data_IF_284773568603
#
_entry.id   IF_284773568603
#
_cell.length_a   1.000
_cell.length_b   1.000
_cell.length_c   1.000
_cell.angle_alpha   90.00
_cell.angle_beta   90.00
_cell.angle_gamma   90.00
#
_symmetry.space_group_name_H-M   'P 1'
#
loop_
_entity.id
_entity.type
_entity.pdbx_description
1 polymer ?
#
# COMPACT_ATOMS: atom_id res chain seq x y z
N UNK A 1 -7.58 -6.86 21.54
CA UNK A 1 -5.93 -7.04 22.33
C UNK A 1 -5.95 -7.45 23.39
N UNK A 2 -4.93 -8.27 23.75
CA UNK A 2 -5.00 -8.80 25.06
C UNK A 2 -3.05 -8.81 25.57
N UNK A 3 -2.77 -8.71 26.58
CA UNK A 3 -1.71 -8.73 27.32
C UNK A 3 -1.43 -10.57 28.20
N UNK A 4 -2.66 -10.82 27.95
CA UNK A 4 -2.28 -12.17 28.90
C UNK A 4 -1.76 -13.47 27.70
N UNK A 5 -1.96 -15.01 28.42
CA UNK A 5 -2.06 -15.73 27.71
C UNK A 5 -3.35 -16.22 26.69
N UNK A 6 -4.14 -15.72 27.38
CA UNK A 6 -5.30 -16.07 26.62
C UNK A 6 -6.81 -15.21 26.97
N UNK A 7 -7.77 -15.21 26.26
CA UNK A 7 -9.00 -14.78 26.86
C UNK A 7 -10.38 -15.94 27.08
N UNK A 8 -9.87 -16.11 28.81
CA UNK A 8 -11.33 -16.88 29.36
C UNK A 8 -12.68 -16.74 28.78
N UNK A 9 -12.96 -18.14 28.50
CA UNK A 9 -14.05 -18.14 28.18
C UNK A 9 -14.43 -17.49 26.71
N UNK A 10 -14.04 -17.46 25.87
CA UNK A 10 -13.45 -16.69 24.61
C UNK A 10 -14.69 -17.39 23.61
N UNK A 11 -14.66 -19.05 23.55
CA UNK A 11 -16.23 -19.42 22.96
C UNK A 11 -17.41 -18.81 22.99
N UNK A 12 -18.14 -18.48 24.61
CA UNK A 12 -18.95 -17.99 24.94
C UNK A 12 -18.82 -16.23 24.65
N UNK A 13 -18.11 -16.01 25.01
CA UNK A 13 -17.45 -14.42 24.31
C UNK A 13 -18.27 -14.07 22.74
N UNK A 14 -17.41 -15.12 22.15
CA UNK A 14 -17.38 -14.99 20.46
C UNK A 14 -19.25 -15.07 20.25
N UNK A 15 -19.93 -15.95 20.63
CA UNK A 15 -21.35 -16.72 20.14
C UNK A 15 -21.91 -15.56 20.91
N UNK A 16 -21.85 -14.66 22.16
CA UNK A 16 -22.78 -13.54 22.20
C UNK A 16 -22.73 -12.24 21.20
N UNK A 17 -21.27 -12.01 21.19
CA UNK A 17 -20.48 -10.84 20.08
C UNK A 17 -21.76 -11.16 18.93
N UNK A 18 -21.45 -12.34 18.08
CA UNK A 18 -21.76 -12.62 16.96
C UNK A 18 -23.31 -13.23 17.10
N UNK A 19 -23.82 -13.25 18.12
CA UNK A 19 -25.26 -13.18 18.09
C UNK A 19 -26.10 -11.76 18.40
N UNK A 20 -25.47 -10.96 18.57
CA UNK A 20 -26.15 -9.43 18.88
C UNK A 20 -25.69 -8.74 17.73
N UNK A 21 -24.34 -9.30 17.40
CA UNK A 21 -23.70 -7.93 16.18
C UNK A 21 -23.47 -8.98 14.96
N UNK A 22 -24.87 -9.33 14.01
CA UNK A 22 -24.53 -10.29 13.05
C UNK A 22 -23.88 -9.66 12.09
N UNK A 23 -23.68 -8.26 11.60
CA UNK A 23 -22.57 -7.93 10.59
C UNK A 23 -21.34 -8.20 10.97
N UNK A 24 -20.45 -8.83 12.12
CA UNK A 24 -19.55 -9.06 12.73
C UNK A 24 -19.13 -10.29 11.21
N UNK A 25 -17.99 -9.74 10.55
CA UNK A 25 -17.41 -11.08 9.71
C UNK A 25 -16.38 -12.19 10.51
N UNK A 26 -15.48 -11.37 10.86
CA UNK A 26 -14.26 -11.91 11.51
C UNK A 26 -14.13 -11.17 13.02
N UNK A 27 -13.46 -11.90 13.78
CA UNK A 27 -13.22 -12.23 15.45
C UNK A 27 -11.45 -12.46 15.22
N UNK A 28 -10.46 -11.67 15.47
CA UNK A 28 -9.20 -12.17 15.95
C UNK A 28 -8.49 -11.78 17.74
N UNK A 29 -8.09 -12.37 17.73
CA UNK A 29 -7.51 -12.57 19.32
C UNK A 29 -5.65 -11.84 19.00
N UNK A 30 -5.35 -10.79 19.26
CA UNK A 30 -3.94 -10.74 19.21
C UNK A 30 -3.76 -10.06 20.16
N UNK A 31 -2.41 -11.17 20.28
CA UNK A 31 -1.48 -11.00 22.04
C UNK A 31 -0.44 -9.82 21.14
N UNK A 32 -0.52 -8.99 22.30
CA UNK A 32 0.23 -8.19 22.18
C UNK A 32 1.17 -7.39 23.84
N UNK A 33 2.22 -7.96 24.07
CA UNK A 33 2.77 -8.21 25.37
C UNK A 33 3.97 -6.84 25.67
N UNK A 34 4.06 -6.45 24.54
CA UNK A 34 5.60 -5.83 24.15
C UNK A 34 5.00 -3.71 24.86
N UNK A 35 5.90 -3.42 25.96
CA UNK A 35 5.71 -1.74 26.14
C UNK A 35 6.04 -1.06 24.79
N UNK A 36 5.21 -0.41 23.39
CA UNK A 36 6.00 -0.05 22.42
C UNK A 36 4.82 0.28 21.82
N UNK A 37 4.85 1.68 21.19
CA UNK A 37 3.89 2.03 20.60
C UNK A 37 3.19 1.15 19.62
N UNK A 38 3.87 -0.34 18.87
CA UNK A 38 3.24 -1.03 18.38
C UNK A 38 1.64 -1.38 18.68
N UNK A 39 0.95 -1.17 18.48
CA UNK A 39 -0.72 -1.78 18.75
C UNK A 39 -0.90 -2.79 18.52
N UNK A 40 -0.43 -3.38 17.83
CA UNK A 40 -0.92 -5.26 17.22
C UNK A 40 0.72 -5.64 17.51
N UNK A 41 0.60 -6.99 18.20
CA UNK A 41 1.29 -7.49 18.89
C UNK A 41 2.22 -8.89 17.41
N UNK A 42 2.99 -9.38 17.25
CA UNK A 42 3.19 -10.46 16.51
C UNK A 42 2.28 -11.86 16.19
N UNK A 43 1.89 -12.33 17.52
CA UNK A 43 0.65 -13.12 17.89
C UNK A 43 -0.58 -13.19 17.61
N UNK A 44 -1.42 -13.96 16.86
CA UNK A 44 -2.35 -13.84 16.32
C UNK A 44 -3.62 -14.98 16.63
N UNK A 45 -4.93 -15.36 17.16
CA UNK A 45 -5.10 -16.52 17.02
C UNK A 45 -7.04 -15.89 16.35
N UNK A 46 -7.52 -16.29 15.07
CA UNK A 46 -8.49 -16.34 14.61
C UNK A 46 -9.51 -17.03 15.51
N UNK A 47 -10.36 -16.26 16.21
CA UNK A 47 -11.74 -16.83 16.71
C UNK A 47 -13.25 -17.20 16.38
N UNK A 48 -13.39 -16.69 15.07
CA UNK A 48 -14.60 -16.06 14.34
C UNK A 48 -14.12 -15.84 12.94
N UNK A 49 -14.84 -16.30 11.81
CA UNK A 49 -14.78 -16.06 10.79
C UNK A 49 -13.11 -16.57 9.81
N UNK A 50 -13.42 -15.91 8.58
CA UNK A 50 -12.57 -16.15 8.02
C UNK A 50 -10.93 -15.19 8.33
N UNK A 51 -10.50 -14.68 9.32
CA UNK A 51 -9.53 -14.21 9.65
C UNK A 51 -8.95 -12.62 8.67
N UNK A 52 -9.92 -12.25 8.02
CA UNK A 52 -9.86 -10.55 7.24
C UNK A 52 -11.05 -10.31 7.17
N UNK A 53 -11.22 -8.97 6.28
CA UNK A 53 -12.64 -8.51 6.14
C UNK A 53 -12.51 -8.20 4.57
N UNK A 54 -13.24 -7.78 3.72
CA UNK A 54 -12.58 -8.01 2.26
C UNK A 54 -13.76 -6.08 2.25
N UNK A 55 -13.31 -5.53 1.19
CA UNK A 55 -13.91 -4.19 0.69
C UNK A 55 -13.47 -4.00 -0.67
N UNK A 56 -13.63 -3.15 -1.42
CA UNK A 56 -13.99 -2.80 -2.69
C UNK A 56 -13.37 -1.45 -3.50
N UNK A 57 -12.50 -1.00 -4.06
CA UNK A 57 -11.87 0.55 -4.65
C UNK A 57 -12.05 -0.13 -6.18
N UNK A 58 -12.03 0.98 -6.87
CA UNK A 58 -12.17 1.05 -8.40
C UNK A 58 -12.17 -0.66 -8.98
N UNK A 59 -13.68 -0.90 -8.76
CA UNK A 59 -14.04 -1.95 -9.38
C UNK A 59 -13.68 -3.65 -8.77
N UNK A 60 -12.26 -3.20 -7.83
CA UNK A 60 -11.84 -4.73 -7.86
C UNK A 60 -11.91 -5.20 -6.13
N UNK A 61 -12.18 -6.16 -5.52
CA UNK A 61 -12.05 -6.87 -4.13
C UNK A 61 -10.77 -6.96 -3.55
N UNK A 62 -10.78 -6.33 -2.56
CA UNK A 62 -9.44 -6.65 -1.62
C UNK A 62 -9.69 -7.65 -0.32
N UNK A 63 -8.71 -8.75 -0.18
CA UNK A 63 -9.06 -9.16 0.99
C UNK A 63 -7.75 -8.06 2.12
N UNK A 64 -8.21 -8.04 3.61
CA UNK A 64 -7.62 -6.73 4.35
C UNK A 64 -7.25 -7.92 5.73
N UNK A 65 -6.11 -7.87 6.08
CA UNK A 65 -5.92 -8.87 7.04
C UNK A 65 -5.56 -8.07 8.24
N UNK A 66 -5.62 -8.83 9.62
CA UNK A 66 -5.43 -7.27 11.00
C UNK A 66 -4.14 -6.91 10.84
N UNK A 67 -3.00 -7.13 10.16
CA UNK A 67 -1.74 -6.26 10.44
C UNK A 67 -1.31 -5.68 8.69
N UNK A 68 -2.15 -5.61 8.09
CA UNK A 68 -2.26 -5.49 7.06
C UNK A 68 -2.70 -3.79 6.64
N UNK A 69 -1.53 -2.77 6.10
CA UNK A 69 -2.09 -1.65 6.46
C UNK A 69 -3.32 -1.18 4.84
N UNK A 70 -4.31 -0.64 5.01
CA UNK A 70 -5.43 -0.44 4.50
C UNK A 70 -6.07 1.38 4.55
N UNK A 71 -6.29 1.92 3.95
CA UNK A 71 -7.01 3.12 4.06
C UNK A 71 -8.45 3.44 4.73
N UNK A 72 -8.14 4.34 5.79
CA UNK A 72 -9.75 4.36 6.65
C UNK A 72 -10.66 4.92 6.22
N UNK A 73 -10.54 6.03 4.66
CA UNK A 73 -11.50 6.40 3.78
C UNK A 73 -11.63 5.69 2.53
N UNK A 74 -12.28 5.14 2.35
CA UNK A 74 -12.68 4.41 1.20
C UNK A 74 -12.94 5.17 0.21
N UNK A 75 -13.61 6.39 -0.35
CA UNK A 75 -13.85 7.13 -0.92
C UNK A 75 -13.08 7.86 -1.24
N UNK A 76 -12.27 8.87 -0.38
CA UNK A 76 -11.57 9.62 -1.02
C UNK A 76 -10.27 8.76 -1.12
N UNK A 77 -9.84 7.36 -0.71
CA UNK A 77 -8.71 6.89 -1.46
C UNK A 77 -8.87 5.96 -2.81
N UNK A 78 -10.63 5.89 -3.30
CA UNK A 78 -10.57 5.76 -4.52
C UNK A 78 -10.24 7.35 -5.46
N UNK A 79 -10.80 8.60 -4.95
CA UNK A 79 -9.96 9.93 -5.22
C UNK A 79 -8.21 9.74 -5.45
N UNK A 80 -7.90 9.53 -4.81
CA UNK A 80 -6.27 9.30 -4.70
C UNK A 80 -5.59 8.43 -5.71
N UNK A 81 -6.56 7.49 -5.58
CA UNK A 81 -5.51 6.20 -6.25
C UNK A 81 -6.41 6.80 -7.74
N UNK A 82 -7.38 7.06 -8.21
CA UNK A 82 -7.43 7.31 -9.76
C UNK A 82 -6.69 8.44 -9.93
N UNK A 83 -6.77 9.75 -9.16
CA UNK A 83 -5.33 10.52 -9.44
C UNK A 83 -4.56 10.08 -9.79
N UNK A 84 -4.02 9.09 -8.75
CA UNK A 84 -2.82 8.85 -8.97
C UNK A 84 -2.14 8.35 -10.20
N UNK A 85 -3.47 7.16 -10.73
CA UNK A 85 -3.34 6.62 -12.23
C UNK A 85 -3.57 6.88 -13.24
N UNK A 86 -4.26 8.01 -13.24
CA UNK A 86 -4.80 9.25 -14.06
C UNK A 86 -3.47 10.16 -14.36
N UNK A 87 -2.68 10.59 -13.78
CA UNK A 87 -1.14 11.46 -13.72
C UNK A 87 -0.35 10.45 -14.44
N UNK A 88 -0.22 9.29 -13.73
CA UNK A 88 0.70 8.07 -14.43
C UNK A 88 0.13 7.86 -15.94
N UNK A 89 -0.89 7.76 -16.33
CA UNK A 89 -1.06 7.59 -17.56
C UNK A 89 -0.60 6.28 -18.18
N UNK A 90 -0.61 5.31 -17.73
CA UNK A 90 -0.44 4.04 -18.04
C UNK A 90 -1.09 3.62 -18.83
N UNK A 91 -0.16 3.08 -20.19
CA UNK A 91 -0.05 2.14 -21.22
C UNK A 91 -0.03 0.63 -21.22
N UNK A 92 -0.90 0.07 -21.94
CA UNK A 92 -0.21 -1.76 -22.52
C UNK A 92 0.73 -1.89 -22.59
N UNK A 93 1.65 -1.16 -22.91
CA UNK A 93 3.17 -1.21 -22.92
C UNK A 93 4.30 -1.31 -21.94
N UNK A 94 3.64 -0.32 -20.25
CA UNK A 94 4.05 -0.23 -19.84
C UNK A 94 5.02 -1.39 -18.16
N UNK A 95 5.60 -1.33 -17.76
CA UNK A 95 6.07 -2.14 -16.92
C UNK A 95 6.29 -0.91 -15.57
N UNK A 96 5.64 -1.10 -14.74
CA UNK A 96 4.78 -0.26 -13.25
C UNK A 96 5.76 -0.62 -12.39
N UNK A 97 6.46 -0.42 -11.73
CA UNK A 97 7.11 -0.66 -10.33
C UNK A 97 6.23 0.15 -9.45
N UNK A 98 5.79 -0.54 -8.31
CA UNK A 98 4.47 -0.12 -6.88
C UNK A 98 5.48 -0.16 -5.95
N UNK A 99 6.49 0.33 -5.65
CA UNK A 99 7.34 -0.18 -4.28
C UNK A 99 6.34 0.83 -2.99
N UNK A 100 6.40 -0.01 -2.22
CA UNK A 100 5.69 0.18 -0.71
C UNK A 100 4.12 0.14 -1.16
N UNK A 101 3.82 -0.93 -1.83
CA UNK A 101 2.56 -1.71 -1.89
C UNK A 101 1.53 -1.65 -1.28
N UNK A 102 2.32 -2.54 -0.09
CA UNK A 102 0.97 -2.83 0.76
C UNK A 102 0.48 -4.06 0.59
N UNK A 103 -0.99 -4.55 0.47
CA UNK A 103 -2.04 -5.58 -0.15
C UNK A 103 -2.09 -5.33 -1.49
N UNK A 104 -1.48 -4.79 -2.25
CA UNK A 104 -1.49 -4.53 -3.74
C UNK A 104 -2.43 -3.54 -4.33
N UNK A 105 -3.16 -2.52 -3.52
CA UNK A 105 -4.34 -1.85 -4.37
C UNK A 105 -4.09 -1.39 -5.13
N UNK A 106 -2.78 -0.44 -5.22
CA UNK A 106 -2.84 0.48 -6.57
C UNK A 106 -2.10 -0.51 -7.63
N UNK A 107 -1.42 -1.37 -6.88
CA UNK A 107 -0.88 -1.95 -7.80
C UNK A 107 -1.45 -2.98 -8.73
N UNK A 108 -2.62 -3.60 -8.07
CA UNK A 108 -4.00 -3.99 -8.85
C UNK A 108 -4.86 -3.21 -9.77
N UNK A 109 -5.01 -2.10 -9.53
CA UNK A 109 -5.32 -0.92 -10.64
C UNK A 109 -4.62 -0.61 -11.20
N UNK A 110 -3.40 -0.45 -11.27
CA UNK A 110 -2.35 -0.31 -12.60
C UNK A 110 -2.49 -1.62 -13.42
N UNK A 111 -2.29 -2.48 -12.63
CA UNK A 111 -2.23 -4.09 -13.55
C UNK A 111 -3.73 -4.31 -14.78
N UNK A 112 -4.83 -3.34 -14.77
CA UNK A 112 -5.94 -2.95 -15.44
C UNK A 112 -5.52 -2.77 -16.68
N UNK A 113 -4.41 -1.52 -16.67
CA UNK A 113 -3.89 -0.87 -18.02
C UNK A 113 -2.71 -1.29 -18.44
N UNK A 114 -1.67 -2.02 -17.58
CA UNK A 114 -0.19 -2.49 -17.27
C UNK A 114 0.04 -3.62 -17.71
N UNK A 115 1.14 -3.68 -18.82
CA UNK A 115 1.74 -4.39 -19.45
C UNK A 115 2.25 -5.81 -17.97
N UNK A 116 2.90 -5.31 -17.69
CA UNK A 116 3.55 -5.89 -16.44
C UNK A 116 3.45 -4.93 -14.78
N UNK A 117 3.35 -5.55 -13.77
CA UNK A 117 2.85 -4.88 -12.30
C UNK A 117 3.87 -4.98 -11.78
N UNK A 118 5.16 -4.64 -10.73
CA UNK A 118 5.80 -5.45 -9.70
C UNK A 118 5.90 -4.49 -8.34
N UNK A 119 4.78 -4.86 -7.65
CA UNK A 119 4.96 -4.41 -6.48
C UNK A 119 6.11 -5.28 -4.88
N UNK A 120 6.52 -4.34 -4.06
CA UNK A 120 7.44 -4.57 -3.72
C UNK A 120 6.93 -3.73 -1.93
N UNK A 121 6.78 -4.76 -1.19
CA UNK A 121 6.10 -4.20 0.33
C UNK A 121 7.73 -5.10 1.68
N UNK A 122 7.54 -4.47 2.30
CA UNK A 122 8.44 -4.95 3.43
C UNK A 122 7.65 -6.04 4.02
N UNK A 123 6.64 -5.88 4.63
CA UNK A 123 5.60 -6.58 5.05
C UNK A 123 5.03 -7.97 4.40
N UNK A 124 5.46 -9.39 4.86
CA UNK A 124 5.26 -10.53 4.37
C UNK A 124 4.16 -10.87 4.19
N UNK A 125 3.25 -10.55 5.34
CA UNK A 125 1.57 -10.55 5.59
C UNK A 125 1.16 -9.62 4.50
N UNK A 126 1.42 -8.41 4.22
CA UNK A 126 0.65 -7.86 3.32
C UNK A 126 0.96 -8.48 1.61
N UNK A 127 2.32 -8.79 1.11
CA UNK A 127 2.54 -9.21 0.34
C UNK A 127 1.68 -10.58 -0.04
N UNK A 128 1.22 -11.64 0.38
CA UNK A 128 0.43 -12.89 0.84
C UNK A 128 -0.71 -12.03 0.63
N UNK A 129 -1.61 -10.93 1.06
CA UNK A 129 -2.38 -10.87 0.50
C UNK A 129 -2.70 -10.34 -0.45
N UNK A 130 -1.36 -9.39 -0.80
CA UNK A 130 -1.73 -8.69 -2.21
C UNK A 130 -1.58 -10.15 -3.32
N UNK A 131 -0.85 -11.08 -3.19
CA UNK A 131 -0.91 -12.30 -4.25
C UNK A 131 -2.38 -12.95 -4.24
N UNK A 132 -2.89 -13.15 -3.14
CA UNK A 132 -4.23 -13.57 -2.84
C UNK A 132 -5.39 -12.61 -3.96
N UNK A 133 -5.17 -11.24 -3.63
CA UNK A 133 -5.99 -9.99 -3.90
C UNK A 133 -5.47 -10.17 -5.75
N UNK A 134 -4.82 -10.25 -6.57
CA UNK A 134 -4.01 -10.57 -7.48
C UNK A 134 -4.64 -11.55 -8.01
N UNK A 135 -5.11 -12.81 -7.63
CA UNK A 135 -5.61 -13.99 -8.20
C UNK A 135 -6.75 -14.28 -7.94
N UNK A 136 -7.82 -13.31 -7.00
CA UNK A 136 -9.06 -13.16 -6.52
C UNK A 136 -9.54 -12.24 -7.82
N UNK A 137 -8.61 -11.08 -8.21
CA UNK A 137 -9.04 -10.43 -9.38
C UNK A 137 -8.95 -10.57 -10.62
N UNK A 138 -8.05 -12.21 -10.78
CA UNK A 138 -7.28 -12.88 -12.19
C UNK A 138 -6.60 -11.60 -12.69
N UNK A 139 -6.36 -10.89 -12.01
CA UNK A 139 -4.40 -9.84 -12.41
C UNK A 139 -3.39 -10.87 -12.86
N UNK A 140 -2.84 -11.77 -13.27
CA UNK A 140 -1.77 -12.87 -13.76
C UNK A 140 -0.63 -11.74 -14.44
N UNK A 141 -1.24 -10.46 -14.60
CA UNK A 141 0.40 -9.82 -14.88
C UNK A 141 0.96 -8.86 -13.60
N UNK A 142 0.90 -9.78 -13.20
CA UNK A 142 1.42 -8.66 -11.51
C UNK A 142 2.23 -9.71 -10.53
N UNK A 143 3.45 -9.12 -10.43
CA UNK A 143 4.32 -9.96 -8.98
C UNK A 143 4.71 -9.36 -8.04
N UNK A 144 4.42 -9.73 -7.10
CA UNK A 144 4.85 -9.32 -5.68
C UNK A 144 5.90 -10.04 -4.68
N UNK A 145 6.47 -8.99 -4.24
CA UNK A 145 8.04 -9.37 -3.73
C UNK A 145 8.09 -8.64 -2.26
N UNK A 146 8.10 -9.89 -1.27
CA UNK A 146 8.30 -9.29 0.50
C UNK A 146 10.07 -9.25 0.81
N UNK A 147 10.20 -7.26 0.43
CA UNK A 147 11.29 -7.06 0.37
C UNK A 147 11.57 -5.62 1.23
N UNK A 148 12.53 -4.83 1.70
CA UNK A 148 13.02 -3.67 1.65
C UNK A 148 13.22 -2.85 0.53
N UNK A 149 12.34 -2.14 -0.32
CA UNK A 149 12.49 -1.41 -1.81
C UNK A 149 13.81 -0.96 -1.69
N UNK A 150 14.31 -0.35 -0.95
CA UNK A 150 15.77 0.37 -1.32
C UNK A 150 16.70 -0.86 -1.64
N UNK A 151 16.74 -2.07 -0.66
CA UNK A 151 17.01 -3.67 -1.31
C UNK A 151 16.84 -3.42 -2.85
N UNK A 152 15.76 -3.86 -2.83
CA UNK A 152 14.64 -4.68 -4.14
C UNK A 152 15.26 -3.67 -5.83
N UNK A 153 15.60 -2.51 -5.45
CA UNK A 153 15.57 -1.68 -6.22
C UNK A 153 17.31 -1.72 -6.93
N UNK A 154 18.12 -1.86 -5.83
CA UNK A 154 19.20 -2.03 -6.14
C UNK A 154 19.79 -3.53 -6.81
N UNK A 155 19.08 -4.42 -6.84
CA UNK A 155 19.24 -5.29 -7.46
C UNK A 155 18.16 -5.52 -8.87
N UNK A 156 17.38 -4.57 -8.77
CA UNK A 156 16.23 -4.50 -10.57
C UNK A 156 17.47 -4.18 -11.58
N UNK A 157 17.25 -5.60 -12.25
CA UNK A 157 17.87 -5.25 -13.85
C UNK A 157 16.69 -4.83 -14.82
N UNK A 158 15.63 -4.49 -14.48
CA UNK A 158 14.40 -4.17 -15.46
C UNK A 158 14.02 -2.76 -15.37
N UNK A 159 14.22 -1.76 -16.09
CA UNK A 159 13.87 -0.32 -16.22
C UNK A 159 12.04 -0.45 -16.19
N UNK A 160 11.98 0.25 -15.15
CA UNK A 160 10.36 0.69 -15.26
C UNK A 160 10.01 1.67 -16.03
N UNK A 161 8.76 1.50 -16.71
CA UNK A 161 8.59 3.28 -17.66
C UNK A 161 7.97 3.68 -16.53
N UNK A 162 7.41 3.12 -15.36
CA UNK A 162 6.59 3.72 -14.68
C UNK A 162 6.91 3.50 -13.14
N UNK A 163 6.99 4.31 -12.18
CA UNK A 163 7.16 3.87 -10.33
C UNK A 163 6.14 4.76 -9.92
N UNK A 164 5.40 4.39 -8.86
CA UNK A 164 4.68 4.33 -7.91
C UNK A 164 5.04 4.28 -7.22
N UNK A 165 4.93 5.80 -5.84
CA UNK A 165 5.54 5.46 -4.83
C UNK A 165 4.61 6.15 -3.33
N UNK A 166 4.47 5.30 -2.87
CA UNK A 166 3.21 5.66 -1.30
C UNK A 166 3.88 4.99 -0.35
N UNK A 167 5.08 5.79 0.15
CA UNK A 167 5.97 5.49 1.53
C UNK A 167 5.18 5.91 2.71
N UNK A 168 5.73 4.96 3.61
CA UNK A 168 5.28 5.64 5.26
C UNK A 168 5.69 7.54 5.18
N UNK A 169 4.66 8.04 6.43
CA UNK A 169 5.13 9.27 6.58
C UNK A 169 6.76 10.04 6.71
N UNK A 170 7.75 8.92 6.81
CA UNK A 170 9.07 9.19 7.19
C UNK A 170 9.52 9.30 5.51
N UNK A 171 8.83 9.16 4.58
CA UNK A 171 9.53 9.43 2.53
C UNK A 171 9.98 8.30 2.48
N UNK A 172 10.60 7.98 1.24
CA UNK A 172 11.98 7.10 0.80
C UNK A 172 12.82 7.18 1.34
N UNK A 173 13.81 6.33 1.27
CA UNK A 173 15.40 6.39 1.69
C UNK A 173 15.89 7.24 0.69
N UNK A 174 17.67 7.78 0.68
CA UNK A 174 18.33 8.41 -0.25
C UNK A 174 18.51 7.50 -1.35
N UNK A 175 19.59 5.97 -0.55
CA UNK A 175 19.57 5.30 -1.66
C UNK A 175 18.55 4.96 -2.35
N UNK A 176 17.51 4.44 -1.77
CA UNK A 176 16.31 4.27 -3.09
C UNK A 176 16.38 5.55 -4.37
N UNK A 177 15.78 6.41 -3.43
CA UNK A 177 15.92 7.61 -4.49
C UNK A 177 17.22 8.15 -5.90
N UNK A 178 18.40 8.06 -5.29
CA UNK A 178 19.52 7.77 -6.14
C UNK A 178 19.28 6.96 -7.11
N UNK A 179 19.02 5.49 -6.71
CA UNK A 179 19.02 4.00 -7.46
C UNK A 179 17.71 4.65 -8.96
N UNK A 180 16.54 5.51 -8.15
CA UNK A 180 15.58 5.48 -9.20
C UNK A 180 16.00 5.98 -10.22
N UNK A 181 16.20 7.45 -9.53
CA UNK A 181 16.76 8.30 -10.45
C UNK A 181 17.94 7.69 -11.68
N UNK A 182 18.67 6.91 -11.48
CA UNK A 182 19.81 6.05 -12.40
C UNK A 182 18.66 5.11 -13.10
N UNK A 183 17.56 4.49 -13.04
CA UNK A 183 16.93 3.62 -13.79
C UNK A 183 16.19 4.48 -14.39
N UNK A 184 16.34 5.50 -14.22
CA UNK A 184 15.47 6.85 -15.05
C UNK A 184 14.29 6.19 -15.95
N UNK A 185 13.12 5.83 -15.09
CA UNK A 185 11.91 5.69 -15.36
C UNK A 185 11.43 7.10 -16.42
N UNK A 186 10.39 6.63 -17.44
CA UNK A 186 10.10 8.04 -17.56
C UNK A 186 8.67 8.49 -17.20
N UNK A 187 7.90 8.39 -16.04
CA UNK A 187 7.57 9.09 -14.99
C UNK A 187 7.09 8.33 -13.53
N UNK A 188 6.90 9.52 -12.82
CA UNK A 188 7.15 9.08 -11.63
C UNK A 188 6.21 9.71 -10.90
N UNK A 189 5.15 9.01 -9.95
CA UNK A 189 4.26 9.31 -9.44
C UNK A 189 3.95 8.92 -7.83
N UNK A 190 4.39 10.05 -7.05
CA UNK A 190 4.52 9.86 -5.62
C UNK A 190 3.23 10.93 -4.87
N UNK A 191 2.77 9.85 -3.84
CA UNK A 191 1.79 9.98 -2.94
C UNK A 191 2.13 9.77 -1.82
N UNK A 192 2.29 11.24 -1.28
CA UNK A 192 2.20 11.22 0.12
C UNK A 192 1.45 12.09 1.08
N UNK A 193 1.73 11.04 2.01
CA UNK A 193 1.01 11.90 3.26
C UNK A 193 1.67 13.15 4.51
N UNK A 194 3.03 13.31 3.76
CA UNK A 194 3.80 14.64 4.30
C UNK A 194 4.18 15.41 3.52
N UNK A 195 3.95 16.45 2.97
CA UNK A 195 4.50 17.19 1.91
C UNK A 195 5.97 17.58 1.98
N UNK A 196 6.36 17.57 3.24
CA UNK A 196 7.76 18.14 3.35
C UNK A 196 8.79 17.09 3.26
N UNK A 197 8.24 15.65 3.56
CA UNK A 197 9.63 14.37 3.25
C UNK A 197 9.35 14.49 2.17
N UNK A 198 8.18 14.76 1.05
CA UNK A 198 7.90 14.56 -0.22
C UNK A 198 9.10 15.58 -1.13
N UNK A 199 9.12 17.11 -0.45
CA UNK A 199 9.93 17.56 -0.91
C UNK A 199 11.24 17.26 -0.76
N UNK A 200 12.00 16.69 0.16
CA UNK A 200 13.23 16.13 0.01
C UNK A 200 13.43 15.05 -0.46
N UNK A 201 12.69 14.11 -0.62
CA UNK A 201 12.42 12.88 -1.48
C UNK A 201 13.18 13.31 -2.72
N UNK A 202 12.54 14.05 -3.30
CA UNK A 202 12.42 14.34 -4.98
C UNK A 202 13.56 14.94 -5.40
N UNK A 203 14.45 15.85 -4.05
CA UNK A 203 15.41 16.54 -4.91
C UNK A 203 16.30 15.36 -5.64
N UNK A 204 16.89 14.19 -5.30
CA UNK A 204 17.86 13.80 -6.45
C UNK A 204 17.07 13.32 -7.57
N UNK A 205 15.49 13.04 -7.82
CA UNK A 205 15.35 13.31 -9.31
C UNK A 205 15.19 14.13 -10.15
N UNK A 206 15.19 15.66 -9.28
CA UNK A 206 15.28 17.01 -9.79
C UNK A 206 16.51 17.27 -10.36
N UNK A 207 17.53 16.76 -9.31
CA UNK A 207 18.87 16.80 -9.93
C UNK A 207 19.90 16.03 -11.25
N UNK A 208 18.56 14.73 -11.49
CA UNK A 208 19.13 14.08 -12.52
C UNK A 208 18.14 14.12 -14.07
N UNK A 209 17.30 15.66 -13.88
CA UNK A 209 16.68 16.63 -14.69
C UNK A 209 14.91 16.05 -14.81
N UNK A 210 14.39 15.17 -13.67
CA UNK A 210 13.22 15.27 -13.82
C UNK A 210 12.56 16.37 -13.67
N UNK A 211 11.19 16.81 -13.71
CA UNK A 211 10.78 18.06 -13.44
C UNK A 211 8.81 17.77 -12.84
N UNK A 212 8.40 18.33 -11.84
CA UNK A 212 7.31 18.64 -11.53
C UNK A 212 6.49 18.63 -12.40
N UNK A 213 5.48 18.41 -13.13
CA UNK A 213 4.55 18.32 -14.15
C UNK A 213 3.05 18.70 -13.48
N UNK A 214 2.82 18.36 -12.44
CA UNK A 214 1.76 18.34 -11.65
C UNK A 214 1.67 18.10 -9.76
N UNK A 215 1.55 18.81 -9.07
CA UNK A 215 0.79 18.57 -7.91
C UNK A 215 -0.68 18.64 -7.46
N UNK A 216 -1.08 17.36 -7.07
CA UNK A 216 -2.52 17.44 -6.75
C UNK A 216 -2.61 17.28 -5.48
N UNK A 217 -3.21 18.02 -4.47
CA UNK A 217 -3.93 17.63 -2.83
C UNK A 217 -5.03 16.82 -2.85
N UNK A 218 -4.65 15.75 -2.14
CA UNK A 218 -6.08 15.30 -1.79
C UNK A 218 -6.54 15.56 -0.11
N UNK A 219 -7.75 15.52 -0.12
CA UNK A 219 -8.28 15.57 1.19
C UNK A 219 -8.61 14.54 1.61
N UNK A 220 -7.97 13.44 2.59
CA UNK A 220 -8.27 11.96 2.58
C UNK A 220 -8.16 11.99 4.34
N UNK A 221 -8.18 12.86 4.91
CA UNK A 221 -8.12 13.62 6.36
C UNK A 221 -9.20 14.26 6.94
N UNK A 222 -10.67 14.33 6.38
CA UNK A 222 -11.35 16.14 6.16
C UNK A 222 -11.19 16.14 8.03
N UNK A 223 -11.09 17.65 8.13
CA UNK A 223 -11.07 18.41 9.53
C UNK A 223 -10.32 17.91 9.92
N UNK A 224 -8.83 17.61 9.81
CA UNK A 224 -7.16 17.31 9.93
C UNK A 224 -6.45 18.15 9.21
N UNK A 225 -5.51 18.70 9.67
CA UNK A 225 -4.32 19.59 9.05
C UNK A 225 -3.38 18.38 8.39
N UNK A 226 -3.77 16.62 7.82
CA UNK A 226 -3.42 16.37 7.40
C UNK A 226 -3.84 16.26 5.89
N UNK A 227 -2.91 16.34 4.82
CA UNK A 227 -3.61 16.43 2.97
C UNK A 227 -2.12 15.11 2.58
N UNK A 228 -3.05 14.36 1.64
CA UNK A 228 -2.26 13.67 0.87
C UNK A 228 -2.06 14.19 -0.64
N UNK A 229 -0.69 14.12 -1.12
CA UNK A 229 -0.31 15.14 -2.11
C UNK A 229 0.03 13.80 -3.08
N UNK A 230 -0.35 14.18 -4.43
CA UNK A 230 0.25 13.46 -5.84
C UNK A 230 0.40 13.91 -6.49
N UNK A 231 2.35 13.81 -6.65
CA UNK A 231 3.66 14.69 -7.54
C UNK A 231 3.60 13.32 -8.73
N UNK A 232 3.12 14.02 -9.84
CA UNK A 232 3.94 13.80 -11.11
C UNK A 232 5.12 14.14 -11.36
N UNK A 233 6.21 13.58 -11.86
CA UNK A 233 7.45 13.70 -12.29
C UNK A 233 7.70 12.90 -13.31
N UNK A 234 8.24 13.59 -15.02
CA UNK A 234 8.55 13.03 -16.10
C UNK A 234 9.91 13.43 -16.36
N UNK A 235 10.71 12.88 -16.53
CA UNK A 235 11.91 12.97 -17.49
C UNK A 235 11.97 13.74 -18.62
N UNK A 236 11.57 15.13 -19.28
CA UNK A 236 11.54 15.01 -20.75
C UNK A 236 11.82 16.04 -21.64
#
# INVERSE_FOLDING_TARGET
MIGSKGLPSSKNFVNALVKKFPQIKTIILNFNRARTSMILGKDERVLYGPGYITDRIGGLEFRISSKSFYQVNPEQTEVLYRTALSLAKIKDTDVVLDACCGIGTISLLAAQSAKHVIGVEINPQAIRDAKNNAKHNKLPNTEFYAADAAEFIQRMNIKPDVVILDPPRSGMTLPFMHKLAQLSPDRVVYISCNPYTQVTDIEPLKKAGYKIKKIVPVDLFCFTPHVETVVLMTRN
#
